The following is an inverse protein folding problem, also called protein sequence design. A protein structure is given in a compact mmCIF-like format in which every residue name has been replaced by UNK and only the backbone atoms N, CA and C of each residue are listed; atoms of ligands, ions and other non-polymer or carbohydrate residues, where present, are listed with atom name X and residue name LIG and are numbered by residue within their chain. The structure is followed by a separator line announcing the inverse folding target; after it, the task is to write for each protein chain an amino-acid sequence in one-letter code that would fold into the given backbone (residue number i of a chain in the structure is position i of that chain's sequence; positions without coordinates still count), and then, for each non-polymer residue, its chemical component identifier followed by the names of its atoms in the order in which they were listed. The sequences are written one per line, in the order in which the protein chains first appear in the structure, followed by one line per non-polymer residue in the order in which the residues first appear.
data_IF_443302809284
#
_entry.id   IF_443302809284
#
_cell.length_a   1.000
_cell.length_b   1.000
_cell.length_c   1.000
_cell.angle_alpha   90.00
_cell.angle_beta   90.00
_cell.angle_gamma   90.00
#
_symmetry.space_group_name_H-M   'P 1'
#
loop_
_entity.id
_entity.type
_entity.pdbx_description
1 polymer ?
#
# COMPACT_ATOMS: atom_id res chain seq x y z
N UNK A 1 38.50 11.75 -27.07
CA UNK A 1 39.40 11.31 -26.03
C UNK A 1 38.62 12.40 -24.87
N UNK A 2 37.82 12.78 -24.20
CA UNK A 2 37.58 13.53 -22.81
C UNK A 2 39.09 13.15 -21.99
N UNK A 3 39.84 14.62 -21.69
CA UNK A 3 40.58 14.44 -20.39
C UNK A 3 39.81 15.37 -19.05
N UNK A 4 40.40 14.68 -18.03
CA UNK A 4 39.73 15.50 -16.61
C UNK A 4 40.70 16.65 -16.74
N UNK A 5 41.16 17.09 -17.07
CA UNK A 5 42.34 18.18 -16.37
C UNK A 5 42.94 18.28 -15.62
N UNK A 6 42.93 17.00 -15.16
CA UNK A 6 43.95 16.76 -13.66
C UNK A 6 43.79 14.97 -13.36
N UNK A 7 44.65 14.98 -12.84
CA UNK A 7 45.00 13.33 -12.30
C UNK A 7 43.69 13.08 -11.25
N UNK A 8 42.81 11.93 -11.54
CA UNK A 8 41.61 11.96 -10.81
C UNK A 8 41.79 10.71 -9.70
N UNK A 9 42.06 10.82 -8.28
CA UNK A 9 42.71 9.75 -7.22
C UNK A 9 41.21 9.21 -6.34
N UNK A 10 41.43 8.00 -7.33
CA UNK A 10 40.37 7.18 -6.84
C UNK A 10 40.00 6.44 -5.19
N UNK A 11 41.27 6.60 -4.98
CA UNK A 11 41.30 6.09 -3.26
C UNK A 11 41.09 6.91 -2.35
N UNK A 12 41.27 8.46 -2.85
CA UNK A 12 40.40 9.80 -1.65
C UNK A 12 39.23 9.67 -1.63
N UNK A 13 38.45 9.11 -2.59
CA UNK A 13 37.35 9.16 -2.86
C UNK A 13 36.66 7.51 -2.64
N UNK A 14 35.59 7.70 -1.02
CA UNK A 14 34.43 6.72 -1.04
C UNK A 14 34.08 5.79 -2.93
N UNK A 15 34.04 4.66 -3.12
CA UNK A 15 33.00 3.62 -3.83
C UNK A 15 31.76 4.34 -3.73
N UNK A 16 30.64 4.47 -4.46
CA UNK A 16 29.46 5.07 -4.62
C UNK A 16 28.72 3.64 -4.06
N UNK A 17 28.33 3.68 -2.41
CA UNK A 17 27.84 2.19 -2.23
C UNK A 17 26.59 2.05 -2.82
N UNK A 18 26.10 0.63 -2.66
CA UNK A 18 24.98 0.32 -3.33
C UNK A 18 23.98 0.81 -2.49
N UNK A 19 22.56 1.09 -3.71
CA UNK A 19 21.63 1.10 -2.38
C UNK A 19 20.95 0.05 -2.31
N UNK A 20 21.14 -0.75 -1.11
CA UNK A 20 21.10 -1.65 -0.69
C UNK A 20 18.96 -1.81 -0.38
N UNK A 21 18.63 -2.66 -0.84
CA UNK A 21 16.89 -2.21 0.08
C UNK A 21 16.72 -2.29 1.18
N UNK A 22 16.30 -1.33 1.74
CA UNK A 22 16.01 -0.76 3.35
C UNK A 22 14.79 -2.11 4.03
N UNK A 23 15.50 -2.76 5.19
CA UNK A 23 14.66 -3.69 5.43
C UNK A 23 13.31 -3.17 5.99
N UNK A 24 12.15 -4.17 6.32
CA UNK A 24 10.65 -3.72 6.25
C UNK A 24 10.61 -3.21 7.75
N UNK A 25 10.00 -2.22 7.51
CA UNK A 25 9.97 -1.20 8.97
C UNK A 25 8.72 -0.05 9.02
N UNK A 26 8.98 0.18 9.95
CA UNK A 26 8.29 1.97 10.02
C UNK A 26 9.62 3.30 10.36
N UNK A 27 9.82 4.14 9.75
CA UNK A 27 11.11 5.08 9.56
C UNK A 27 9.99 6.29 9.50
N UNK A 28 10.69 7.35 10.27
CA UNK A 28 10.19 8.37 10.03
C UNK A 28 10.71 9.07 8.98
N UNK A 29 10.34 10.00 8.48
CA UNK A 29 10.91 10.46 7.03
C UNK A 29 10.08 11.59 6.38
N UNK A 30 10.23 12.29 5.06
CA UNK A 30 9.91 13.59 5.23
C UNK A 30 10.26 13.41 3.34
N UNK A 31 9.41 14.27 2.77
CA UNK A 31 9.57 14.12 1.70
C UNK A 31 10.26 15.35 0.91
N UNK A 32 11.51 15.55 -0.11
CA UNK A 32 12.30 16.62 -0.17
C UNK A 32 12.30 17.29 -1.36
N UNK A 33 11.95 15.91 -2.01
CA UNK A 33 11.70 16.74 -3.84
C UNK A 33 10.17 15.81 -4.32
N UNK A 34 9.96 16.48 -5.62
CA UNK A 34 8.72 16.17 -6.19
C UNK A 34 8.91 16.95 -7.51
N UNK A 35 8.12 15.77 -8.41
CA UNK A 35 8.62 16.01 -9.82
C UNK A 35 7.60 15.39 -10.60
N UNK A 36 7.36 16.10 -11.61
CA UNK A 36 6.28 15.56 -12.60
C UNK A 36 7.04 15.04 -14.18
N UNK A 37 7.21 13.69 -13.82
CA UNK A 37 7.67 12.87 -14.89
C UNK A 37 7.05 12.60 -16.36
N UNK A 38 7.30 12.03 -17.64
CA UNK A 38 6.84 11.73 -18.50
C UNK A 38 7.34 10.53 -18.16
N UNK A 39 6.31 9.16 -18.96
CA UNK A 39 6.56 7.79 -18.75
C UNK A 39 7.43 7.73 -19.77
N UNK A 40 8.01 6.58 -19.72
CA UNK A 40 9.30 5.91 -21.15
C UNK A 40 8.78 6.02 -22.28
N UNK A 41 7.24 5.60 -22.71
CA UNK A 41 7.03 5.39 -23.95
C UNK A 41 5.87 6.74 -23.95
N UNK A 42 6.32 7.77 -23.24
CA UNK A 42 5.42 9.65 -23.58
C UNK A 42 3.86 9.39 -23.12
N UNK A 43 3.97 8.74 -23.30
CA UNK A 43 1.61 8.26 -23.24
C UNK A 43 1.07 8.57 -21.86
N UNK A 44 1.91 8.50 -20.69
CA UNK A 44 1.39 9.36 -19.04
C UNK A 44 2.73 9.67 -18.69
N UNK A 45 2.24 10.09 -17.75
CA UNK A 45 2.78 11.12 -16.67
C UNK A 45 2.73 10.68 -14.93
N UNK A 46 3.89 10.68 -14.65
CA UNK A 46 3.95 9.99 -13.34
C UNK A 46 4.80 10.90 -11.89
N UNK A 47 3.96 11.38 -11.13
CA UNK A 47 4.77 12.36 -9.88
C UNK A 47 5.84 11.20 -9.26
N UNK A 48 7.68 11.96 -9.48
CA UNK A 48 8.81 11.45 -8.58
C UNK A 48 8.50 12.22 -7.47
N UNK A 49 8.45 11.24 -6.65
CA UNK A 49 8.92 11.62 -5.40
C UNK A 49 10.43 10.71 -4.73
N UNK A 50 10.78 12.30 -3.71
CA UNK A 50 12.10 11.62 -3.16
C UNK A 50 11.80 11.68 -1.67
N UNK A 51 12.34 11.01 -0.73
CA UNK A 51 11.61 10.88 0.65
C UNK A 51 13.10 10.48 1.17
N UNK A 52 13.17 11.28 2.16
CA UNK A 52 14.72 11.09 3.24
C UNK A 52 13.74 10.45 4.88
N UNK A 53 14.79 9.74 5.11
CA UNK A 53 14.90 9.09 6.27
C UNK A 53 15.27 10.18 7.59
N UNK A 54 14.70 10.55 8.24
CA UNK A 54 15.23 11.56 9.38
C UNK A 54 15.85 11.20 10.53
N UNK A 55 15.79 9.64 11.04
CA UNK A 55 16.04 9.20 12.64
C UNK A 55 16.47 7.55 11.95
N UNK A 56 17.15 6.85 12.76
CA UNK A 56 17.59 5.79 13.08
C UNK A 56 19.15 5.56 12.33
N UNK A 57 19.39 4.11 12.52
CA UNK A 57 20.36 3.63 11.59
C UNK A 57 20.30 4.08 10.32
N UNK A 58 19.32 4.36 9.73
CA UNK A 58 19.17 4.45 7.96
C UNK A 58 18.96 6.07 8.04
N UNK A 59 18.83 7.18 9.12
CA UNK A 59 18.85 8.30 8.66
C UNK A 59 19.83 8.63 7.76
N UNK A 60 19.37 9.86 6.86
CA UNK A 60 20.22 10.50 5.47
C UNK A 60 19.60 9.68 4.51
N UNK A 61 18.90 8.52 3.94
CA UNK A 61 18.96 7.30 3.01
C UNK A 61 17.93 7.87 2.40
N UNK A 62 17.94 7.95 1.47
CA UNK A 62 16.72 8.19 0.47
C UNK A 62 15.80 7.48 -0.16
N UNK A 63 14.90 7.06 -0.35
CA UNK A 63 13.77 6.39 -0.80
C UNK A 63 13.32 7.53 -2.10
N UNK A 64 12.68 6.46 -2.93
CA UNK A 64 12.12 6.77 -4.10
C UNK A 64 10.67 6.02 -4.06
N UNK A 65 9.81 7.27 -4.93
CA UNK A 65 7.88 6.84 -4.80
C UNK A 65 7.94 7.18 -6.35
N UNK A 66 7.44 6.43 -6.95
CA UNK A 66 6.39 7.02 -8.15
C UNK A 66 5.41 6.67 -8.14
N UNK A 67 4.07 7.64 -8.57
CA UNK A 67 2.86 7.92 -8.56
C UNK A 67 1.99 8.17 -10.12
N UNK A 68 1.70 6.91 -10.59
CA UNK A 68 1.50 6.95 -12.47
C UNK A 68 -0.14 8.19 -12.58
N UNK A 69 0.14 9.09 -12.08
CA UNK A 69 -1.15 10.60 -12.07
C UNK A 69 -1.94 10.35 -13.27
N UNK A 70 -1.12 10.07 -14.62
CA UNK A 70 -1.52 10.24 -15.79
C UNK A 70 -1.25 8.59 -16.78
N UNK A 71 -2.28 7.85 -17.04
CA UNK A 71 -1.58 6.91 -17.42
C UNK A 71 -3.13 6.47 -18.48
N UNK A 72 -2.66 5.32 -19.45
CA UNK A 72 -3.69 4.77 -20.20
C UNK A 72 -4.49 3.56 -19.01
N UNK A 73 -3.91 3.05 -18.43
CA UNK A 73 -4.67 2.08 -17.36
C UNK A 73 -5.25 3.10 -16.04
N UNK A 74 -6.69 2.84 -16.14
CA UNK A 74 -7.15 3.54 -14.85
C UNK A 74 -7.19 3.16 -13.42
N UNK A 75 -6.90 1.88 -13.40
CA UNK A 75 -6.96 0.98 -12.35
C UNK A 75 -5.38 1.73 -11.18
N UNK A 76 -4.29 1.61 -12.41
CA UNK A 76 -3.03 2.45 -12.31
C UNK A 76 -3.48 3.96 -11.34
N UNK A 77 -3.89 4.68 -12.43
CA UNK A 77 -4.29 5.88 -11.80
C UNK A 77 -4.72 5.89 -10.34
N UNK A 78 -5.99 5.42 -10.58
CA UNK A 78 -6.45 5.22 -9.43
C UNK A 78 -5.87 4.94 -7.67
N UNK A 79 -4.50 4.03 -7.95
CA UNK A 79 -3.65 3.29 -7.18
C UNK A 79 -3.04 4.73 -6.70
N UNK A 80 -2.47 5.08 -7.45
CA UNK A 80 -1.85 6.82 -7.46
C UNK A 80 -2.50 7.57 -7.03
N UNK A 81 -3.37 8.06 -6.82
CA UNK A 81 -4.59 8.70 -6.52
C UNK A 81 -4.67 7.95 -4.89
N UNK A 82 -4.97 7.21 -4.33
CA UNK A 82 -4.69 6.96 -3.17
C UNK A 82 -4.13 6.90 -2.22
N UNK A 83 -2.72 6.84 -3.40
CA UNK A 83 -1.38 7.10 -2.21
C UNK A 83 -1.23 8.57 -2.20
N UNK A 84 -1.48 9.21 -3.10
CA UNK A 84 -1.45 10.29 -2.88
C UNK A 84 -2.23 11.00 -1.64
N UNK A 85 -3.47 11.24 -1.90
CA UNK A 85 -4.26 10.83 -0.46
C UNK A 85 -4.49 10.44 0.44
N UNK A 86 -3.38 9.33 0.89
CA UNK A 86 -2.63 9.00 2.10
C UNK A 86 -1.43 9.62 2.83
N UNK A 87 -0.74 10.24 1.71
CA UNK A 87 0.41 11.50 1.50
C UNK A 87 -0.06 12.83 2.16
N UNK A 88 -1.01 13.20 1.19
CA UNK A 88 -2.13 14.05 1.97
C UNK A 88 -2.83 13.96 3.34
N UNK A 89 -2.81 13.19 3.99
CA UNK A 89 -3.37 12.76 4.95
C UNK A 89 -2.48 12.82 6.21
N UNK A 90 -1.33 12.17 5.66
CA UNK A 90 -0.51 11.80 6.65
C UNK A 90 0.34 13.29 6.89
N UNK A 91 -0.07 14.48 6.10
CA UNK A 91 0.90 15.41 6.28
C UNK A 91 -0.19 16.46 6.82
N UNK A 92 -1.18 15.86 6.83
CA UNK A 92 -2.56 16.77 7.43
C UNK A 92 -2.97 17.81 6.57
N UNK A 93 -2.63 17.76 5.23
CA UNK A 93 -3.19 18.87 4.18
C UNK A 93 -4.11 18.14 3.23
N UNK A 94 -5.27 18.57 3.51
CA UNK A 94 -6.40 18.14 2.61
C UNK A 94 -6.98 18.37 1.50
N UNK A 95 -6.04 19.64 0.94
CA UNK A 95 -6.44 20.13 -0.08
C UNK A 95 -4.74 21.00 -0.46
N UNK A 96 -4.19 20.33 -1.73
CA UNK A 96 -3.42 20.49 -2.05
C UNK A 96 -2.91 20.89 -3.62
N UNK A 97 -2.49 21.50 -3.78
CA UNK A 97 -2.23 22.63 -5.58
C UNK A 97 -1.33 22.37 -5.94
N UNK A 98 -0.25 22.46 -5.27
CA UNK A 98 1.02 21.85 -5.65
C UNK A 98 1.92 21.21 -4.51
N UNK A 99 2.69 19.78 -5.38
CA UNK A 99 3.35 18.90 -4.25
C UNK A 99 4.36 19.30 -3.24
N UNK A 100 4.82 20.78 -3.67
CA UNK A 100 5.99 21.42 -2.82
C UNK A 100 5.22 21.06 -0.85
N UNK A 101 4.29 21.41 -1.61
CA UNK A 101 3.12 21.99 -0.24
C UNK A 101 3.44 20.35 0.78
N UNK A 102 3.84 19.70 0.48
CA UNK A 102 3.94 18.49 1.04
C UNK A 102 5.15 17.89 1.40
N UNK A 103 6.29 18.67 1.07
CA UNK A 103 7.71 19.08 1.29
C UNK A 103 8.04 19.10 3.04
N UNK A 104 8.66 18.48 3.44
CA UNK A 104 9.77 19.06 4.50
C UNK A 104 8.47 18.89 5.65
N UNK A 105 8.00 17.59 5.71
CA UNK A 105 6.64 17.74 6.87
C UNK A 105 6.97 16.02 7.23
N UNK A 106 7.64 15.69 8.54
CA UNK A 106 7.76 14.76 9.27
C UNK A 106 6.34 13.99 9.13
N UNK A 107 6.69 12.48 8.16
CA UNK A 107 5.89 11.68 8.17
C UNK A 107 6.26 10.13 8.55
N UNK A 108 5.07 9.08 8.70
CA UNK A 108 5.98 8.29 9.16
C UNK A 108 5.77 6.80 7.79
N UNK A 109 7.11 6.48 7.08
CA UNK A 109 6.56 5.69 6.44
C UNK A 109 6.55 4.35 6.62
N UNK A 110 5.59 3.19 6.43
CA UNK A 110 5.91 1.96 6.53
C UNK A 110 6.41 1.18 5.35
N UNK A 111 7.54 0.73 5.20
CA UNK A 111 8.74 0.64 4.11
C UNK A 111 8.80 -1.17 4.05
N UNK A 112 8.41 -1.90 3.14
CA UNK A 112 8.38 -3.04 2.83
C UNK A 112 9.04 -3.54 1.27
N UNK A 113 9.87 -4.44 1.48
CA UNK A 113 10.27 -4.99 0.56
C UNK A 113 9.06 -5.67 -0.58
N UNK A 114 9.44 -5.66 -2.02
CA UNK A 114 9.15 -6.40 -2.99
C UNK A 114 10.03 -7.34 -3.46
N UNK A 115 9.42 -8.80 -3.83
CA UNK A 115 10.30 -9.68 -4.73
C UNK A 115 10.68 -8.90 -5.41
N UNK A 116 11.83 -9.36 -6.23
CA UNK A 116 12.31 -9.46 -7.62
C UNK A 116 10.79 -9.92 -8.86
N UNK A 117 10.97 -9.05 -9.31
CA UNK A 117 9.71 -9.35 -10.70
C UNK A 117 10.54 -9.00 -12.44
N UNK A 118 10.66 -10.35 -12.94
CA UNK A 118 11.63 -10.07 -13.98
C UNK A 118 12.99 -9.72 -13.59
N UNK A 119 13.33 -8.56 -14.77
CA UNK A 119 14.59 -7.98 -14.93
C UNK A 119 15.02 -6.79 -13.69
N UNK A 120 14.01 -6.69 -13.00
CA UNK A 120 14.07 -5.63 -11.66
C UNK A 120 14.17 -6.13 -10.50
N UNK A 121 15.64 -6.10 -9.67
CA UNK A 121 15.99 -6.96 -8.19
C UNK A 121 14.95 -6.75 -7.34
N UNK A 122 14.85 -7.13 -6.03
CA UNK A 122 14.02 -5.93 -4.71
C UNK A 122 13.99 -4.76 -5.08
N UNK A 123 12.99 -4.76 -4.52
CA UNK A 123 12.25 -3.03 -4.63
C UNK A 123 11.97 -3.11 -2.93
N UNK A 124 12.03 -1.64 -2.53
CA UNK A 124 11.42 -0.61 -1.51
C UNK A 124 9.48 -0.45 -1.95
N UNK A 125 8.71 -0.93 -1.02
CA UNK A 125 7.57 0.20 -1.37
C UNK A 125 6.93 0.89 -0.04
N UNK A 126 6.36 1.81 -0.05
CA UNK A 126 6.34 2.61 0.85
C UNK A 126 4.82 3.12 0.67
N UNK A 127 4.14 3.09 2.41
CA UNK A 127 3.08 3.23 2.77
C UNK A 127 3.05 5.06 3.37
N UNK A 128 2.20 5.72 3.19
CA UNK A 128 2.56 6.77 4.39
C UNK A 128 1.25 6.40 5.00
N UNK A 129 2.04 7.23 6.64
CA UNK A 129 0.97 6.92 8.22
C UNK A 129 1.36 8.64 8.59
N UNK A 130 0.40 8.69 9.15
CA UNK A 130 0.59 10.24 9.86
C UNK A 130 1.48 9.82 10.77
N UNK A 131 2.22 10.54 11.47
CA UNK A 131 2.96 10.77 12.36
C UNK A 131 2.35 10.13 14.03
N UNK A 132 2.63 9.34 14.67
CA UNK A 132 2.27 9.14 15.68
C UNK A 132 2.10 10.36 16.77
N UNK A 133 0.88 10.99 16.91
CA UNK A 133 0.73 11.85 17.89
C UNK A 133 -0.36 12.73 17.06
N UNK A 134 -1.07 12.42 16.29
CA UNK A 134 -2.41 13.07 15.68
C UNK A 134 -3.06 11.98 15.36
N UNK A 135 -3.58 11.06 16.21
CA UNK A 135 -4.55 10.24 15.47
C UNK A 135 -5.85 10.92 15.11
N UNK A 136 -5.82 11.33 14.16
CA UNK A 136 -7.24 11.21 13.56
C UNK A 136 -8.30 10.04 13.21
N UNK A 137 -8.35 9.23 14.50
CA UNK A 137 -8.98 8.09 14.42
C UNK A 137 -9.47 7.74 13.19
N UNK A 138 -9.58 6.89 12.84
CA UNK A 138 -10.77 5.52 12.43
C UNK A 138 -9.97 3.43 12.07
N UNK A 139 -9.47 3.50 12.98
CA UNK A 139 -9.47 2.16 13.33
C UNK A 139 -11.05 1.56 13.05
N UNK A 140 -11.50 1.73 11.72
CA UNK A 140 -12.60 0.58 11.63
C UNK A 140 -12.27 -0.80 12.14
N UNK A 141 -12.93 -0.49 13.59
CA UNK A 141 -13.65 -2.10 14.01
C UNK A 141 -13.64 -3.14 12.57
N UNK A 142 -12.81 -4.22 12.67
CA UNK A 142 -12.87 -5.42 11.87
C UNK A 142 -14.39 -5.63 12.83
N UNK A 143 -15.15 -5.76 11.93
CA UNK A 143 -16.73 -6.49 12.41
C UNK A 143 -16.07 -7.89 12.29
N UNK A 144 -15.66 -8.74 13.63
CA UNK A 144 -15.71 -10.06 13.50
C UNK A 144 -17.65 -10.64 12.88
N UNK A 145 -17.44 -11.03 11.74
CA UNK A 145 -19.23 -11.59 11.89
C UNK A 145 -19.13 -13.05 12.22
N UNK A 146 -19.67 -12.85 13.25
CA UNK A 146 -20.70 -13.56 14.77
C UNK A 146 -22.04 -13.95 14.13
N UNK A 147 -21.91 -15.65 13.25
CA UNK A 147 -22.87 -15.82 12.87
C UNK A 147 -23.91 -15.73 13.97
N UNK A 148 -24.89 -15.32 13.67
CA UNK A 148 -26.41 -15.36 14.64
C UNK A 148 -26.27 -16.78 15.47
N UNK A 149 -26.35 -17.08 16.16
CA UNK A 149 -26.46 -18.16 16.71
C UNK A 149 -28.49 -17.77 17.21
N UNK A 150 -29.01 -19.32 16.51
CA UNK A 150 -30.27 -19.31 16.93
C UNK A 150 -30.50 -19.43 17.94
N UNK A 151 -31.81 -18.90 18.77
CA UNK A 151 -31.83 -18.69 20.05
C UNK A 151 -32.62 -20.18 20.39
N UNK A 152 -32.03 -21.38 21.16
CA UNK A 152 -32.43 -22.52 21.41
C UNK A 152 -33.51 -22.40 22.16
N UNK A 153 -34.50 -22.49 21.97
CA UNK A 153 -36.06 -22.47 22.55
C UNK A 153 -35.96 -24.25 23.35
N UNK A 154 -36.12 -24.05 24.53
CA UNK A 154 -36.30 -25.01 25.50
C UNK A 154 -37.26 -26.26 25.14
N UNK A 155 -37.31 -27.24 24.79
CA UNK A 155 -38.03 -28.73 24.77
C UNK A 155 -39.13 -28.56 26.16
N UNK A 156 -40.50 -28.85 26.09
CA UNK A 156 -41.17 -29.18 27.24
C UNK A 156 -41.18 -31.11 26.33
N UNK A 157 -41.28 -31.99 27.37
CA UNK A 157 -41.46 -33.39 27.06
C UNK A 157 -42.90 -33.72 27.25
N UNK A 158 -43.56 -34.26 26.25
CA UNK A 158 -44.77 -35.12 26.59
C UNK A 158 -45.04 -35.95 25.33
N UNK A 159 -44.77 -37.24 25.66
CA UNK A 159 -45.61 -38.92 25.46
C UNK A 159 -46.25 -38.84 23.63
N UNK A 160 -45.86 -40.07 23.00
CA UNK A 160 -46.27 -40.50 22.49
C UNK A 160 -47.84 -41.37 22.54
N UNK A 161 -49.11 -42.07 22.05
CA UNK A 161 -48.50 -42.97 20.88
C UNK A 161 -49.24 -43.23 19.77
N UNK A 162 -48.95 -43.91 18.84
CA UNK A 162 -49.79 -44.65 18.09
C UNK A 162 -50.43 -44.27 16.63
N UNK A 163 -50.02 -44.79 15.54
CA UNK A 163 -50.75 -45.59 14.43
C UNK A 163 -50.25 -45.28 13.23
N UNK A 164 -49.62 -46.55 12.83
CA UNK A 164 -49.70 -46.94 11.12
C UNK A 164 -50.95 -47.17 10.82
N UNK A 165 -51.33 -47.21 9.15
CA UNK A 165 -50.42 -46.97 8.05
C UNK A 165 -51.23 -46.57 6.57
N UNK A 166 -50.75 -46.60 5.68
CA UNK A 166 -50.98 -46.92 4.04
C UNK A 166 -51.11 -45.97 3.31
N UNK A 167 -49.96 -45.96 2.58
CA UNK A 167 -49.85 -46.84 1.35
C UNK A 167 -49.97 -46.02 0.12
N UNK A 168 -49.20 -46.13 -0.78
CA UNK A 168 -49.58 -46.06 -2.67
C UNK A 168 -49.36 -44.33 -3.18
N UNK A 169 -48.96 -44.01 -4.02
CA UNK A 169 -48.31 -44.75 -5.08
C UNK A 169 -47.66 -43.89 -6.11
N UNK A 170 -46.58 -43.93 -6.47
CA UNK A 170 -46.00 -43.44 -7.98
C UNK A 170 -46.94 -43.77 -8.85
N UNK A 171 -46.73 -42.96 -9.81
CA UNK A 171 -45.48 -42.85 -10.53
C UNK A 171 -45.34 -41.54 -11.53
N UNK A 172 -44.68 -41.07 -12.04
CA UNK A 172 -43.63 -40.65 -13.24
C UNK A 172 -44.49 -41.04 -14.46
N UNK A 173 -43.95 -40.64 -15.87
CA UNK A 173 -43.46 -40.87 -17.02
C UNK A 173 -43.97 -39.51 -17.95
N UNK A 174 -42.77 -39.48 -18.51
CA UNK A 174 -41.68 -39.30 -19.95
C UNK A 174 -42.88 -38.95 -20.59
N UNK A 175 -41.86 -38.20 -21.69
CA UNK A 175 -41.80 -37.67 -23.09
C UNK A 175 -42.48 -37.10 -23.87
N UNK A 176 -41.81 -36.03 -24.47
CA UNK A 176 -41.28 -36.30 -25.54
C UNK A 176 -39.75 -35.17 -26.08
#
# INVERSE_FOLDING_TARGET
MASFGQTFDASSVAPSTSYDVLPPGKYLGQIVASEMRPTKDGTGQYLYLEVDILEGQYAGRKLFDRLNLVNANPDTVEIAKRTLSSICRAVGKMQVSNSEQLHLIPITLDVRVRPPKGLYGESNSIRYLPRNGVSGAAAQPTQSFTPPQAPVAARPITAAPTATPAANGLPWKRQA
#
